data_IF_902874380243
#
_entry.id   IF_902874380243
#
_cell.length_a   1.000
_cell.length_b   1.000
_cell.length_c   1.000
_cell.angle_alpha   90.00
_cell.angle_beta   90.00
_cell.angle_gamma   90.00
#
_symmetry.space_group_name_H-M   'P 1'
#
loop_
_entity.id
_entity.type
_entity.pdbx_description
1 polymer ?
#
# COMPACT_ATOMS: atom_id res chain seq x y z
N UNK A 1 17.12 -28.44 33.10
CA UNK A 1 15.53 -28.79 32.90
C UNK A 1 15.12 -29.14 31.35
N UNK A 2 15.25 -30.55 31.45
CA UNK A 2 14.86 -31.86 29.96
C UNK A 2 13.22 -31.32 29.94
N UNK A 3 12.88 -30.86 28.59
CA UNK A 3 11.41 -30.88 28.54
C UNK A 3 11.35 -32.38 27.68
N UNK A 4 10.70 -33.30 27.74
CA UNK A 4 9.65 -34.63 27.18
C UNK A 4 8.96 -34.40 26.44
N UNK A 5 9.21 -34.27 25.06
CA UNK A 5 8.41 -33.94 23.72
C UNK A 5 7.70 -35.66 23.64
N UNK A 6 6.48 -35.13 23.87
CA UNK A 6 5.26 -36.30 23.59
C UNK A 6 4.88 -36.54 22.07
N UNK A 7 5.36 -37.82 21.95
CA UNK A 7 5.35 -37.94 20.40
C UNK A 7 3.65 -38.75 20.37
N UNK A 8 2.95 -37.64 18.67
CA UNK A 8 2.02 -37.79 18.23
C UNK A 8 1.56 -38.88 17.45
N UNK A 9 0.79 -40.04 17.51
CA UNK A 9 0.39 -40.78 16.75
C UNK A 9 0.43 -40.76 15.39
N UNK A 10 0.31 -40.16 15.12
CA UNK A 10 0.14 -39.76 13.52
C UNK A 10 0.61 -38.98 12.83
N UNK A 11 2.39 -39.57 12.55
CA UNK A 11 3.28 -38.58 11.43
C UNK A 11 3.36 -37.21 11.17
N UNK A 12 2.70 -35.95 11.97
CA UNK A 12 3.09 -34.94 12.00
C UNK A 12 3.99 -34.18 12.54
N UNK A 13 5.17 -34.20 11.03
CA UNK A 13 6.37 -33.61 11.33
C UNK A 13 5.83 -32.11 11.71
N UNK A 14 6.24 -32.14 13.02
CA UNK A 14 6.16 -30.43 13.51
C UNK A 14 7.13 -29.34 12.53
N UNK A 15 7.13 -28.49 11.62
CA UNK A 15 7.18 -27.79 10.40
C UNK A 15 8.29 -27.07 11.72
N UNK A 16 9.19 -27.00 11.82
CA UNK A 16 9.68 -25.40 12.75
C UNK A 16 9.45 -24.67 12.05
N UNK A 17 8.98 -23.56 12.62
CA UNK A 17 8.32 -22.34 12.57
C UNK A 17 9.80 -21.83 11.66
N UNK A 18 9.67 -21.27 10.54
CA UNK A 18 10.60 -20.58 10.29
C UNK A 18 10.78 -18.73 9.99
N UNK A 19 11.04 -18.15 10.82
CA UNK A 19 10.78 -16.52 10.98
C UNK A 19 11.36 -16.28 9.68
N UNK A 20 10.91 -15.57 9.04
CA UNK A 20 11.90 -15.04 7.68
C UNK A 20 12.83 -14.12 8.31
N UNK A 21 13.65 -13.75 7.73
CA UNK A 21 14.72 -12.95 8.02
C UNK A 21 14.58 -11.70 6.63
N UNK A 22 14.42 -10.61 7.41
CA UNK A 22 14.16 -9.41 6.75
C UNK A 22 15.54 -8.24 7.09
N UNK A 23 16.52 -8.09 5.76
CA UNK A 23 17.67 -7.73 5.77
C UNK A 23 16.71 -6.26 5.16
N UNK A 24 16.95 -5.10 5.74
CA UNK A 24 17.06 -4.08 5.94
C UNK A 24 18.22 -3.64 5.30
N UNK A 25 17.90 -2.31 4.30
CA UNK A 25 19.36 -2.01 3.76
C UNK A 25 19.78 -0.55 5.05
N UNK A 26 21.64 -0.93 4.94
CA UNK A 26 21.78 -0.12 5.76
C UNK A 26 21.83 1.51 5.04
N UNK A 27 21.01 1.73 4.12
CA UNK A 27 20.90 3.01 3.50
C UNK A 27 19.42 3.62 4.16
N UNK A 28 18.65 3.25 5.29
CA UNK A 28 17.61 3.12 5.25
C UNK A 28 17.48 4.16 6.06
N UNK A 29 16.91 5.20 6.36
CA UNK A 29 15.17 5.56 5.15
C UNK A 29 15.89 6.20 3.83
N UNK A 30 15.62 5.57 2.30
CA UNK A 30 16.22 5.79 1.59
C UNK A 30 15.26 6.92 0.42
N UNK A 31 14.29 7.12 1.52
CA UNK A 31 13.82 8.62 0.84
C UNK A 31 13.01 8.84 2.06
N UNK A 32 13.37 10.32 2.05
CA UNK A 32 12.86 11.35 3.16
C UNK A 32 12.39 12.49 2.79
N UNK A 33 11.05 13.04 3.95
CA UNK A 33 10.12 14.23 3.31
C UNK A 33 11.61 15.35 2.70
N UNK A 34 12.75 15.18 3.13
CA UNK A 34 13.75 16.46 3.17
C UNK A 34 14.00 16.41 2.11
N UNK A 35 14.34 15.25 1.30
CA UNK A 35 14.88 15.10 0.29
C UNK A 35 13.78 15.59 -1.21
N UNK A 36 12.58 15.65 -1.22
CA UNK A 36 11.46 15.88 -2.09
C UNK A 36 10.99 17.03 -1.69
N UNK A 37 11.29 18.00 -2.61
CA UNK A 37 10.77 19.70 -2.99
C UNK A 37 9.21 20.00 -3.33
N UNK A 38 8.64 20.96 -2.38
CA UNK A 38 7.43 20.65 -2.46
C UNK A 38 6.71 21.07 -3.64
N UNK A 39 5.95 21.13 -4.08
CA UNK A 39 4.97 21.35 -5.18
C UNK A 39 4.78 22.65 -5.93
N UNK A 40 4.48 23.63 -4.27
CA UNK A 40 4.42 25.04 -4.58
C UNK A 40 4.86 25.71 -3.51
N UNK A 41 5.47 27.00 -3.05
CA UNK A 41 6.76 27.71 -2.33
C UNK A 41 5.56 27.64 -0.64
N UNK A 42 4.07 27.89 -0.75
CA UNK A 42 3.35 27.86 0.71
C UNK A 42 3.07 26.30 0.98
N UNK A 43 3.42 25.21 0.49
CA UNK A 43 3.26 24.16 0.97
C UNK A 43 4.99 23.58 1.57
N UNK A 44 4.58 22.56 2.19
CA UNK A 44 5.66 21.43 2.91
C UNK A 44 5.80 20.35 2.40
N UNK A 45 6.55 19.19 1.72
CA UNK A 45 6.15 17.38 2.21
C UNK A 45 6.23 17.19 4.18
N UNK A 46 4.99 16.65 4.41
CA UNK A 46 4.88 15.95 5.37
C UNK A 46 5.36 14.60 5.57
N UNK A 47 5.22 13.71 4.55
CA UNK A 47 5.49 12.73 4.03
C UNK A 47 6.02 12.64 2.75
N UNK A 48 6.90 10.89 2.26
CA UNK A 48 6.70 10.40 1.41
C UNK A 48 6.74 8.91 1.72
N UNK A 49 5.82 8.44 0.94
CA UNK A 49 6.03 7.05 2.06
C UNK A 49 4.67 6.08 0.79
N UNK A 50 4.95 4.34 0.95
CA UNK A 50 3.86 4.11 0.30
C UNK A 50 4.58 3.60 -1.45
N UNK A 51 5.19 3.60 -1.99
CA UNK A 51 5.61 3.87 -3.20
C UNK A 51 5.67 2.26 -3.80
N UNK A 52 4.85 2.21 -5.33
CA UNK A 52 5.05 1.64 -6.16
C UNK A 52 6.47 1.14 -6.53
N UNK A 53 6.66 0.33 -6.95
CA UNK A 53 7.53 -0.24 -7.54
C UNK A 53 8.02 -1.42 -8.87
N UNK A 54 8.28 -0.56 -9.97
CA UNK A 54 8.77 -1.65 -11.08
C UNK A 54 10.29 -1.42 -11.81
N UNK A 55 10.34 -2.62 -12.51
CA UNK A 55 11.55 -2.43 -13.83
C UNK A 55 10.96 -1.70 -14.23
N UNK A 56 12.32 -0.91 -15.13
CA UNK A 56 12.08 0.01 -16.38
C UNK A 56 13.37 0.46 -16.73
N UNK A 57 13.64 0.15 -17.96
CA UNK A 57 14.63 -0.08 -18.78
C UNK A 57 15.87 -0.70 -17.87
N UNK A 58 17.00 -0.39 -17.48
CA UNK A 58 18.36 -0.62 -17.03
C UNK A 58 18.02 -0.28 -15.53
N UNK A 59 16.81 0.48 -14.77
CA UNK A 59 16.80 0.51 -13.83
C UNK A 59 15.53 0.28 -12.92
N UNK A 60 15.33 1.12 -11.97
CA UNK A 60 14.28 0.88 -10.87
C UNK A 60 13.04 2.44 -11.03
N UNK A 61 11.80 2.35 -10.75
CA UNK A 61 11.29 3.40 -10.80
C UNK A 61 10.37 3.09 -9.72
N UNK A 62 10.75 4.16 -8.93
CA UNK A 62 9.49 4.29 -7.64
C UNK A 62 8.47 5.16 -8.09
N UNK A 63 7.10 5.11 -7.62
CA UNK A 63 5.88 6.17 -7.96
C UNK A 63 5.60 6.57 -6.19
N UNK A 64 5.84 7.28 -5.75
CA UNK A 64 5.84 7.43 -4.61
C UNK A 64 4.32 8.42 -4.25
N UNK A 65 3.59 8.66 -3.13
CA UNK A 65 2.96 9.10 -2.46
C UNK A 65 3.81 10.07 -1.71
N UNK A 66 3.30 10.85 -2.05
CA UNK A 66 4.05 12.07 -1.17
C UNK A 66 3.22 13.35 -0.51
N UNK A 67 3.06 13.47 0.62
CA UNK A 67 1.54 14.19 0.96
C UNK A 67 2.49 15.45 2.02
N UNK A 68 1.56 16.76 1.06
CA UNK A 68 1.66 18.08 1.62
C UNK A 68 0.82 18.82 2.46
N UNK A 69 1.11 19.76 3.07
CA UNK A 69 0.38 20.54 3.97
C UNK A 69 0.86 22.26 3.74
N UNK A 70 0.52 23.11 4.06
CA UNK A 70 0.69 23.96 3.84
C UNK A 70 1.51 24.79 4.97
N UNK A 71 2.94 25.34 5.09
CA UNK A 71 3.95 25.32 5.51
C UNK A 71 3.84 26.25 6.79
N UNK A 72 3.37 27.25 6.75
CA UNK A 72 2.80 27.91 7.72
C UNK A 72 1.22 28.28 8.16
N UNK A 73 1.04 28.50 9.23
CA UNK A 73 -0.42 28.59 9.67
C UNK A 73 0.17 29.32 11.02
N UNK A 74 -1.19 30.34 11.29
CA UNK A 74 -1.32 31.28 12.19
C UNK A 74 -1.51 30.27 13.41
N UNK A 75 -1.14 31.06 14.87
CA UNK A 75 -1.03 30.02 15.89
C UNK A 75 -2.76 30.12 15.95
N UNK A 76 -2.80 28.90 16.77
CA UNK A 76 -4.42 28.61 16.96
C UNK A 76 -4.96 27.85 15.93
N UNK A 77 -4.52 27.90 14.83
CA UNK A 77 -5.49 27.37 13.47
C UNK A 77 -5.19 25.82 12.78
N UNK A 78 -6.04 25.68 12.26
CA UNK A 78 -5.72 24.28 11.64
C UNK A 78 -6.09 24.29 10.56
N UNK A 79 -5.78 23.99 8.86
CA UNK A 79 -6.15 23.70 7.92
C UNK A 79 -6.11 22.18 6.84
N UNK A 80 -6.89 22.06 5.93
CA UNK A 80 -7.15 21.38 4.97
C UNK A 80 -6.29 21.86 3.72
N UNK A 81 -6.20 21.26 3.20
CA UNK A 81 -5.94 21.14 1.42
C UNK A 81 -7.17 20.35 0.51
N UNK A 82 -7.61 21.33 -0.03
CA UNK A 82 -8.59 20.60 -1.08
C UNK A 82 -8.07 20.92 -2.62
N UNK A 83 -8.34 20.43 -3.07
CA UNK A 83 -8.92 20.36 -5.10
C UNK A 83 -9.85 20.82 -5.04
N UNK A 84 -9.79 22.20 -6.06
CA UNK A 84 -11.23 22.68 -6.53
C UNK A 84 -11.41 22.21 -7.87
N UNK A 85 -11.96 21.64 -8.25
CA UNK A 85 -12.36 21.21 -9.81
C UNK A 85 -12.86 22.69 -10.55
N UNK A 86 -13.38 23.52 -10.04
CA UNK A 86 -14.27 24.92 -10.47
C UNK A 86 -12.94 25.65 -10.61
N UNK A 87 -12.17 25.58 -9.47
CA UNK A 87 -10.72 26.76 -9.92
C UNK A 87 -9.28 25.97 -10.24
N UNK A 88 -9.71 24.52 -10.52
CA UNK A 88 -8.63 23.76 -11.01
C UNK A 88 -7.31 24.02 -10.12
N UNK A 89 -7.47 24.07 -8.73
CA UNK A 89 -6.28 24.52 -7.98
C UNK A 89 -6.45 23.86 -6.27
N UNK A 90 -5.42 23.43 -5.76
CA UNK A 90 -5.54 22.88 -4.35
C UNK A 90 -5.55 24.48 -3.54
N UNK A 91 -6.96 24.19 -2.90
CA UNK A 91 -7.28 25.47 -2.33
C UNK A 91 -6.79 25.11 -0.57
N UNK A 92 -6.44 25.99 0.28
CA UNK A 92 -6.26 25.96 2.01
C UNK A 92 -7.40 26.26 2.46
N UNK A 93 -8.18 25.50 3.07
CA UNK A 93 -9.43 25.85 3.59
C UNK A 93 -8.75 26.31 5.25
N UNK A 94 -9.28 27.11 6.30
CA UNK A 94 -8.70 27.68 7.94
C UNK A 94 -9.59 27.54 8.46
N UNK A 95 -9.51 26.84 9.74
CA UNK A 95 -10.22 27.29 11.04
C UNK A 95 -9.96 27.36 12.30
N UNK A 96 -10.36 27.95 13.03
CA UNK A 96 -9.43 27.87 14.65
C UNK A 96 -9.81 27.01 15.54
N UNK A 97 -9.05 26.38 16.27
CA UNK A 97 -9.19 25.27 16.57
C UNK A 97 -10.12 25.16 17.71
N UNK A 98 -10.26 26.29 17.97
CA UNK A 98 -11.15 26.34 19.45
C UNK A 98 -12.48 27.09 18.68
N UNK A 99 -12.65 27.06 17.61
CA UNK A 99 -14.11 27.42 17.00
C UNK A 99 -15.27 26.41 17.32
N UNK A 100 -16.67 26.88 17.62
CA UNK A 100 -17.93 25.48 17.83
C UNK A 100 -17.68 24.82 16.30
N UNK A 101 -18.02 23.28 17.06
CA UNK A 101 -17.92 22.73 15.50
C UNK A 101 -17.00 22.00 15.24
N UNK A 102 -15.40 22.61 15.88
CA UNK A 102 -13.99 21.95 14.96
C UNK A 102 -13.74 20.77 16.07
N UNK A 103 -13.44 19.97 15.44
CA UNK A 103 -12.43 18.73 15.77
C UNK A 103 -11.07 18.95 15.34
N UNK A 104 -9.93 19.05 15.89
CA UNK A 104 -8.53 18.96 15.10
C UNK A 104 -7.70 17.98 16.24
N UNK A 105 -8.36 16.59 16.88
CA UNK A 105 -7.31 16.41 18.11
C UNK A 105 -6.44 14.97 16.93
N UNK A 106 -7.07 14.99 15.93
CA UNK A 106 -6.24 13.73 14.70
C UNK A 106 -5.32 14.82 13.77
N UNK A 107 -3.79 15.01 14.04
CA UNK A 107 -3.14 15.28 13.38
C UNK A 107 -3.66 15.18 11.82
N UNK A 108 -3.83 13.81 11.85
CA UNK A 108 -4.51 13.64 9.77
C UNK A 108 -5.99 14.07 9.12
N UNK A 109 -6.73 14.67 10.48
CA UNK A 109 -7.90 15.18 9.87
C UNK A 109 -8.16 16.20 11.00
N UNK A 110 -9.21 17.52 10.28
CA UNK A 110 -9.93 17.96 10.91
C UNK A 110 -11.34 17.78 10.64
N UNK A 111 -12.32 17.48 11.63
CA UNK A 111 -13.73 17.44 11.42
C UNK A 111 -14.76 18.31 11.82
N UNK A 112 -15.03 19.37 10.73
CA UNK A 112 -16.25 20.77 11.33
C UNK A 112 -17.59 20.48 10.89
N UNK A 113 -18.27 20.62 11.69
CA UNK A 113 -19.61 20.45 11.31
C UNK A 113 -20.42 19.29 11.11
N UNK A 114 -19.66 18.00 11.16
CA UNK A 114 -19.47 16.71 11.45
C UNK A 114 -18.88 16.40 9.51
N UNK A 115 -17.99 17.19 9.42
CA UNK A 115 -17.39 16.61 7.62
C UNK A 115 -16.11 16.69 8.12
N UNK A 116 -15.51 16.17 7.59
CA UNK A 116 -13.95 15.37 7.48
C UNK A 116 -13.47 15.64 5.98
N UNK A 117 -12.19 16.56 6.58
CA UNK A 117 -11.37 17.37 5.81
C UNK A 117 -9.89 16.45 6.37
N UNK A 118 -9.18 16.48 5.39
CA UNK A 118 -7.83 15.76 5.47
C UNK A 118 -6.71 17.28 5.45
N UNK A 119 -5.88 17.11 6.61
CA UNK A 119 -4.74 18.12 6.67
C UNK A 119 -3.64 18.54 6.09
N UNK A 120 -3.99 17.26 4.71
CA UNK A 120 -3.05 16.92 4.31
C UNK A 120 -3.12 16.56 2.94
N UNK A 121 -3.12 16.96 1.21
CA UNK A 121 -2.76 16.63 0.10
C UNK A 121 -2.06 15.39 -0.67
N UNK A 122 -2.12 14.19 -0.73
CA UNK A 122 -1.08 13.66 -1.59
C UNK A 122 -1.26 13.79 -3.34
N UNK A 123 0.04 13.91 -3.43
CA UNK A 123 0.23 13.58 -5.00
C UNK A 123 1.05 12.13 -5.32
N UNK A 124 1.03 12.13 -6.36
CA UNK A 124 2.11 11.14 -6.66
C UNK A 124 3.15 11.66 -7.41
N UNK A 125 4.61 11.11 -7.62
CA UNK A 125 6.04 11.57 -7.31
C UNK A 125 6.95 10.41 -7.96
N UNK A 126 7.42 10.41 -9.06
CA UNK A 126 8.57 9.33 -9.77
C UNK A 126 9.81 10.00 -9.41
N UNK A 127 10.47 8.58 -9.28
CA UNK A 127 11.83 8.23 -8.55
C UNK A 127 12.59 7.41 -9.49
N UNK A 128 13.84 7.65 -9.96
CA UNK A 128 14.42 6.82 -10.46
C UNK A 128 15.65 6.53 -9.90
N UNK A 129 16.42 5.62 -10.41
CA UNK A 129 17.39 4.39 -9.89
C UNK A 129 17.95 3.41 -10.41
N UNK A 130 19.34 3.24 -10.72
CA UNK A 130 20.01 2.37 -11.64
C UNK A 130 20.51 1.32 -10.63
N UNK A 131 20.35 1.19 -9.16
CA UNK A 131 20.86 0.05 -8.60
C UNK A 131 19.78 0.03 -7.71
N UNK A 132 18.58 0.56 -7.45
CA UNK A 132 17.83 0.42 -6.44
C UNK A 132 17.57 1.16 -4.97
N UNK A 133 18.46 1.22 -4.77
CA UNK A 133 18.62 1.65 -3.38
C UNK A 133 19.06 3.31 -3.68
N UNK A 134 19.41 3.91 -4.05
CA UNK A 134 20.31 5.69 -4.47
C UNK A 134 18.94 5.80 -5.44
N UNK A 135 18.11 6.92 -5.04
CA UNK A 135 16.91 7.42 -6.18
C UNK A 135 16.94 8.87 -6.36
N UNK A 136 16.95 9.16 -7.30
CA UNK A 136 16.61 11.05 -7.71
C UNK A 136 14.96 10.91 -7.79
N UNK A 137 14.72 12.07 -7.46
CA UNK A 137 12.96 12.06 -6.70
C UNK A 137 13.02 13.21 -8.10
N UNK A 138 12.07 13.19 -9.44
CA UNK A 138 11.34 14.34 -9.70
C UNK A 138 11.19 15.53 -9.24
N UNK A 139 11.08 16.56 -9.98
CA UNK A 139 10.75 18.07 -9.02
C UNK A 139 9.35 18.20 -8.92
N UNK A 140 8.49 18.05 -10.39
CA UNK A 140 7.61 17.83 -10.55
C UNK A 140 6.61 16.46 -9.64
N UNK A 141 5.52 16.85 -9.27
CA UNK A 141 4.58 15.75 -9.64
C UNK A 141 4.15 15.07 -10.45
N UNK A 142 4.29 13.97 -10.73
CA UNK A 142 3.88 13.13 -12.18
C UNK A 142 2.29 12.86 -12.13
N UNK A 143 1.81 12.53 -11.12
CA UNK A 143 0.40 12.92 -11.06
C UNK A 143 -0.47 13.54 -9.83
N UNK A 144 -1.10 14.98 -10.33
CA UNK A 144 -1.90 15.52 -9.03
C UNK A 144 -3.35 15.32 -9.24
N UNK A 145 -4.34 15.92 -8.14
CA UNK A 145 -5.29 16.25 -8.24
C UNK A 145 -5.91 16.69 -9.82
N UNK A 146 -6.98 16.19 -10.30
CA UNK A 146 -7.78 16.70 -11.64
C UNK A 146 -9.15 17.04 -11.23
N UNK A 147 -9.98 16.11 -10.41
CA UNK A 147 -11.09 16.11 -10.64
C UNK A 147 -11.48 15.98 -8.93
N UNK A 148 -13.23 15.86 -9.24
CA UNK A 148 -13.43 15.68 -7.63
C UNK A 148 -13.39 14.97 -6.98
N UNK A 149 -13.69 13.15 -7.58
CA UNK A 149 -12.79 12.03 -7.02
C UNK A 149 -11.46 11.83 -6.19
N UNK A 150 -10.46 12.97 -6.78
CA UNK A 150 -9.25 13.45 -6.15
C UNK A 150 -9.48 14.35 -5.30
N UNK A 151 -10.38 14.75 -4.73
CA UNK A 151 -10.37 16.63 -4.33
C UNK A 151 -9.30 16.25 -3.06
N UNK A 152 -9.24 15.43 -2.08
CA UNK A 152 -8.06 15.39 -1.17
C UNK A 152 -6.99 14.59 -1.51
N UNK A 153 -6.83 14.24 -2.48
CA UNK A 153 -5.58 13.71 -2.82
C UNK A 153 -5.31 12.38 -3.62
N UNK A 154 -4.53 11.67 -4.27
CA UNK A 154 -4.42 10.39 -5.03
C UNK A 154 -3.03 9.62 -4.10
N UNK A 155 -3.43 8.00 -3.57
CA UNK A 155 -2.37 8.04 -2.38
C UNK A 155 -2.07 6.22 -2.93
N UNK A 156 -1.32 5.91 -2.37
CA UNK A 156 -0.91 4.56 -2.34
C UNK A 156 -1.05 4.02 -4.25
N UNK A 157 -0.39 3.87 -5.06
CA UNK A 157 -0.32 3.75 -6.20
C UNK A 157 0.33 1.85 -6.63
N UNK A 158 -0.13 1.26 -7.14
CA UNK A 158 0.73 0.39 -7.61
C UNK A 158 0.63 -0.03 -9.20
N UNK A 159 1.39 -0.43 -9.76
CA UNK A 159 2.33 -0.53 -10.83
C UNK A 159 2.34 -1.98 -11.34
N UNK A 160 1.63 -2.33 -12.27
CA UNK A 160 1.58 -3.70 -12.96
C UNK A 160 1.97 -3.53 -14.32
N UNK A 161 2.50 -4.48 -14.89
CA UNK A 161 3.15 -4.22 -16.78
C UNK A 161 2.17 -5.11 -17.40
N UNK A 162 0.83 -4.86 -18.00
CA UNK A 162 0.54 -5.78 -19.02
C UNK A 162 0.98 -5.71 -20.45
N UNK A 163 1.56 -6.25 -21.06
CA UNK A 163 0.89 -5.91 -22.52
C UNK A 163 1.92 -4.57 -23.64
N UNK A 164 3.30 -4.44 -22.54
CA UNK A 164 3.88 -2.88 -22.78
C UNK A 164 3.43 -2.04 -22.07
N UNK A 165 2.59 -2.17 -21.40
CA UNK A 165 2.01 -1.00 -20.49
C UNK A 165 2.11 -0.92 -19.46
N UNK A 166 2.21 0.16 -18.40
CA UNK A 166 2.27 0.37 -16.73
C UNK A 166 1.18 0.53 -16.53
N UNK A 167 0.17 -0.33 -15.68
CA UNK A 167 -1.32 0.23 -15.64
C UNK A 167 -0.86 0.56 -14.00
N UNK A 168 -1.48 1.67 -13.20
CA UNK A 168 -1.22 2.05 -12.28
C UNK A 168 -2.64 2.24 -11.94
N UNK A 169 -2.69 1.65 -10.43
CA UNK A 169 -3.93 2.00 -10.09
C UNK A 169 -3.49 2.34 -8.18
N UNK A 170 -4.76 3.60 -7.97
CA UNK A 170 -4.11 4.31 -7.20
C UNK A 170 -5.45 4.49 -6.65
N UNK A 171 -5.82 5.09 -5.27
CA UNK A 171 -6.42 5.45 -4.13
C UNK A 171 -6.68 6.77 -4.65
N UNK A 172 -8.12 7.42 -4.86
CA UNK A 172 -8.57 8.66 -5.23
C UNK A 172 -9.57 8.80 -4.04
N UNK A 173 -9.09 9.72 -3.38
CA UNK A 173 -9.70 10.59 -1.79
C UNK A 173 -10.66 11.71 -2.11
N UNK A 174 -11.52 11.99 -1.74
CA UNK A 174 -12.30 12.88 -1.33
C UNK A 174 -13.73 12.75 -0.45
N UNK A 175 -14.40 13.56 -0.84
CA UNK A 175 -15.86 14.26 0.13
C UNK A 175 -16.59 12.84 -0.11
N UNK A 176 -16.47 12.24 -1.57
CA UNK A 176 -17.74 11.31 -1.98
C UNK A 176 -17.29 9.89 -1.23
N UNK A 177 -15.82 9.59 -0.91
CA UNK A 177 -15.59 8.88 -0.48
C UNK A 177 -13.76 7.99 -1.47
N UNK A 178 -13.75 6.98 -0.61
CA UNK A 178 -12.38 6.56 -0.73
C UNK A 178 -12.34 5.33 -2.30
N UNK A 179 -12.43 5.76 -3.28
CA UNK A 179 -12.07 4.80 -4.17
C UNK A 179 -10.88 4.19 -5.27
N UNK A 180 -11.14 3.34 -5.66
CA UNK A 180 -9.74 2.98 -6.54
C UNK A 180 -9.79 3.47 -8.26
N UNK A 181 -9.12 4.42 -8.72
CA UNK A 181 -9.20 4.94 -9.98
C UNK A 181 -7.97 4.28 -10.65
N UNK A 182 -7.94 4.08 -12.41
CA UNK A 182 -6.82 3.80 -12.65
C UNK A 182 -6.65 4.38 -13.70
N UNK A 183 -5.11 4.93 -13.95
CA UNK A 183 -4.14 4.86 -15.20
C UNK A 183 -2.98 4.38 -15.62
N UNK A 184 -2.10 4.68 -16.95
CA UNK A 184 -1.40 4.31 -17.57
C UNK A 184 -0.71 4.83 -17.86
N UNK A 185 0.42 4.38 -18.43
CA UNK A 185 1.80 5.19 -19.06
C UNK A 185 2.71 4.10 -20.00
N UNK A 186 3.63 4.53 -20.52
CA UNK A 186 4.59 3.46 -21.13
C UNK A 186 5.87 4.60 -20.84
N UNK A 187 6.31 5.51 -20.27
CA UNK A 187 7.29 6.07 -20.61
C UNK A 187 7.71 6.87 -18.68
N UNK A 188 6.62 6.37 -18.13
CA UNK A 188 6.90 7.37 -16.79
C UNK A 188 6.64 9.33 -16.91
N UNK A 189 6.52 9.66 -17.61
CA UNK A 189 6.66 11.18 -18.18
C UNK A 189 5.30 11.70 -18.22
N UNK A 190 4.39 10.70 -19.45
CA UNK A 190 2.93 10.98 -19.79
C UNK A 190 2.38 10.13 -19.00
N UNK A 191 0.73 10.19 -18.34
CA UNK A 191 -0.12 9.41 -17.68
C UNK A 191 -1.21 9.88 -18.37
N UNK A 192 -1.97 8.53 -18.96
CA UNK A 192 -3.32 8.28 -18.88
C UNK A 192 -3.89 8.09 -18.06
N UNK A 193 -6.08 8.92 -18.39
CA UNK A 193 -6.61 8.80 -16.95
C UNK A 193 -7.67 7.86 -17.35
N UNK A 194 -8.34 7.07 -16.70
CA UNK A 194 -9.19 5.88 -16.55
C UNK A 194 -10.91 5.54 -16.24
N UNK A 195 -10.29 6.73 -15.00
CA UNK A 195 -10.88 6.85 -14.17
C UNK A 195 -11.41 5.82 -13.36
N UNK A 196 -12.65 5.59 -12.48
CA UNK A 196 -12.42 5.17 -11.22
C UNK A 196 -12.92 3.53 -11.52
N UNK A 197 -12.30 2.62 -11.34
CA UNK A 197 -12.12 1.06 -11.40
C UNK A 197 -13.10 0.33 -10.42
N UNK A 198 -13.05 0.87 -9.12
CA UNK A 198 -13.64 0.47 -7.82
C UNK A 198 -14.65 1.23 -7.19
N UNK A 199 -15.66 1.32 -7.19
CA UNK A 199 -16.38 2.65 -6.46
C UNK A 199 -16.21 2.32 -5.21
N UNK A 200 -16.63 3.72 -4.07
CA UNK A 200 -16.28 3.86 -2.73
C UNK A 200 -16.93 2.77 -1.85
N UNK A 201 -16.99 2.38 -1.01
CA UNK A 201 -15.50 2.55 -0.40
C UNK A 201 -14.36 1.41 -0.31
N UNK A 202 -13.65 1.61 -1.06
CA UNK A 202 -12.91 0.65 -1.80
C UNK A 202 -11.03 1.64 -1.52
N UNK A 203 -10.39 0.46 -1.19
CA UNK A 203 -8.81 0.53 -1.44
C UNK A 203 -7.82 -0.74 -1.51
N UNK A 204 -6.70 -0.65 -1.44
CA UNK A 204 -5.33 -1.62 -1.82
C UNK A 204 -5.66 -2.85 -2.86
N UNK A 205 -6.01 -2.30 -3.95
CA UNK A 205 -6.14 -2.75 -5.18
C UNK A 205 -5.09 -3.25 -5.62
N UNK A 206 -4.45 -4.58 -6.06
CA UNK A 206 -3.44 -4.85 -6.98
C UNK A 206 -4.14 -5.73 -8.25
N UNK A 207 -3.13 -5.35 -9.33
CA UNK A 207 -3.87 -6.20 -10.63
C UNK A 207 -3.27 -7.31 -10.48
N UNK A 208 -3.13 -8.46 -11.43
CA UNK A 208 -2.68 -9.29 -11.60
C UNK A 208 -1.47 -9.06 -12.74
N UNK A 209 0.08 -9.34 -12.89
CA UNK A 209 0.25 -9.28 -13.95
C UNK A 209 0.52 -10.30 -15.12
N UNK A 210 -0.79 -10.43 -15.61
CA UNK A 210 -1.40 -11.80 -16.90
C UNK A 210 -2.68 -11.88 -16.07
N UNK A 211 -3.35 -11.99 -17.46
CA UNK A 211 -4.82 -12.93 -17.54
C UNK A 211 -4.87 -13.84 -16.85
N UNK A 212 -5.38 -14.35 -16.10
CA UNK A 212 -5.88 -15.80 -15.08
C UNK A 212 -7.05 -15.72 -16.23
N UNK A 213 -6.74 -17.65 -16.96
CA UNK A 213 -7.82 -17.59 -17.59
C UNK A 213 -9.18 -16.94 -18.75
N UNK A 214 -7.55 -16.03 -19.12
CA UNK A 214 -8.53 -15.44 -20.20
C UNK A 214 -8.84 -13.60 -19.81
N UNK A 215 -9.32 -13.88 -18.38
CA UNK A 215 -9.49 -12.65 -17.84
C UNK A 215 -8.11 -11.73 -16.85
N UNK A 216 -8.33 -10.59 -16.92
CA UNK A 216 -7.77 -9.63 -15.69
C UNK A 216 -8.03 -10.03 -14.42
N UNK A 217 -7.47 -10.09 -13.86
CA UNK A 217 -7.97 -10.31 -11.95
C UNK A 217 -6.83 -9.35 -11.04
N UNK A 218 -7.89 -8.72 -10.44
CA UNK A 218 -7.35 -8.32 -9.26
C UNK A 218 -7.83 -8.84 -7.52
N UNK A 219 -6.68 -8.40 -6.82
CA UNK A 219 -7.24 -7.99 -4.95
C UNK A 219 -7.48 -6.89 -4.66
N UNK A 220 -8.84 -7.07 -4.28
CA UNK A 220 -8.88 -5.56 -3.38
C UNK A 220 -9.96 -5.64 -2.47
N UNK A 221 -9.92 -4.59 -1.55
CA UNK A 221 -10.70 -4.40 -0.15
C UNK A 221 -11.77 -3.64 0.15
N UNK A 222 -12.83 -4.02 0.02
CA UNK A 222 -13.60 -3.30 0.67
C UNK A 222 -13.80 -2.98 1.83
N UNK A 223 -14.42 -1.30 2.51
CA UNK A 223 -14.32 -1.09 3.70
C UNK A 223 -15.60 -1.38 4.05
N UNK A 224 -15.76 -2.40 4.75
CA UNK A 224 -17.63 -2.21 5.44
C UNK A 224 -17.37 -1.54 6.59
N UNK A 225 -19.00 -0.74 6.57
CA UNK A 225 -19.48 0.00 8.20
C UNK A 225 -19.90 -0.89 8.21
N UNK A 226 -19.66 -1.06 9.87
CA UNK A 226 -20.61 -1.42 11.12
C UNK A 226 -21.02 -3.31 10.91
N UNK A 227 -21.04 -3.62 9.83
CA UNK A 227 -20.36 -4.97 9.40
C UNK A 227 -19.50 -5.76 9.37
N UNK A 228 -18.76 -6.58 9.68
CA UNK A 228 -17.34 -7.15 9.20
C UNK A 228 -16.48 -6.37 9.50
N UNK A 229 -14.76 -6.55 8.50
CA UNK A 229 -14.00 -6.82 8.99
C UNK A 229 -13.45 -6.40 7.15
N UNK A 230 -12.44 -4.83 7.39
CA UNK A 230 -11.77 -5.10 5.73
C UNK A 230 -11.23 -6.35 5.39
N UNK A 231 -11.90 -6.88 4.23
CA UNK A 231 -10.88 -8.54 4.17
C UNK A 231 -10.52 -7.94 2.69
N UNK A 232 -9.50 -9.12 2.55
CA UNK A 232 -9.00 -9.33 0.81
C UNK A 232 -10.42 -9.73 0.07
N UNK A 233 -10.66 -9.46 -1.09
CA UNK A 233 -11.75 -10.26 -1.88
C UNK A 233 -10.95 -9.99 -3.54
N UNK A 234 -11.06 -11.31 -4.52
CA UNK A 234 -10.74 -11.18 -5.71
C UNK A 234 -11.84 -10.56 -6.60
N UNK A 235 -11.50 -10.21 -7.85
CA UNK A 235 -12.52 -9.74 -9.03
C UNK A 235 -11.57 -10.11 -10.10
N UNK A 236 -12.49 -10.03 -11.13
CA UNK A 236 -12.39 -10.23 -12.61
C UNK A 236 -12.31 -9.15 -13.79
N UNK A 237 -12.32 -8.89 -14.59
CA UNK A 237 -12.71 -7.91 -15.42
C UNK A 237 -11.90 -9.04 -17.12
N UNK A 238 -12.71 -7.87 -17.95
CA UNK A 238 -12.69 -8.58 -19.32
C UNK A 238 -11.93 -7.22 -20.05
N UNK A 239 -11.68 -5.71 -18.94
CA UNK A 239 -11.31 -4.64 -19.98
C UNK A 239 -10.47 -3.88 -18.79
N UNK A 240 -10.43 -4.60 -17.71
CA UNK A 240 -9.67 -3.64 -16.67
C UNK A 240 -10.41 -2.87 -16.26
N UNK A 241 -11.79 -1.94 -16.67
CA UNK A 241 -12.51 -0.76 -16.49
C UNK A 241 -13.54 -1.26 -15.62
N UNK A 242 -14.32 -2.48 -16.01
CA UNK A 242 -15.27 -2.93 -15.77
C UNK A 242 -15.34 -4.42 -15.04
N UNK A 243 -15.38 -4.64 -13.00
CA UNK A 243 -15.04 -5.51 -12.52
C UNK A 243 -16.04 -6.26 -11.71
N UNK A 244 -16.03 -7.33 -11.97
CA UNK A 244 -16.71 -8.53 -11.09
C UNK A 244 -16.25 -9.95 -10.86
N UNK A 245 -17.63 -11.10 -10.59
CA UNK A 245 -17.12 -11.99 -9.67
C UNK A 245 -16.19 -11.98 -8.09
N UNK A 246 -17.02 -10.97 -7.76
CA UNK A 246 -16.31 -10.59 -6.39
C UNK A 246 -16.30 -12.02 -5.72
N UNK A 247 -15.29 -12.28 -4.86
CA UNK A 247 -15.11 -13.59 -4.45
C UNK A 247 -13.99 -13.18 -2.62
N UNK A 248 -14.57 -13.78 -1.96
CA UNK A 248 -13.67 -13.37 -0.29
C UNK A 248 -12.29 -14.33 -0.72
N UNK A 249 -10.90 -13.87 -0.47
CA UNK A 249 -9.16 -14.54 -0.51
C UNK A 249 -9.39 -14.82 0.92
N UNK A 250 -9.09 -13.40 1.98
CA UNK A 250 -8.67 -13.89 3.54
C UNK A 250 -9.33 -12.55 4.21
N UNK A 251 -9.35 -13.14 5.20
CA UNK A 251 -10.20 -12.50 6.49
C UNK A 251 -8.97 -11.83 7.50
N UNK A 252 -9.78 -10.86 8.31
CA UNK A 252 -8.62 -10.94 9.70
C UNK A 252 -8.29 -12.38 10.80
N UNK A 253 -7.72 -12.57 11.15
CA UNK A 253 -7.72 -13.63 11.83
C UNK A 253 -7.53 -13.13 13.64
N UNK A 254 -8.34 -13.96 14.31
CA UNK A 254 -8.94 -13.47 15.85
C UNK A 254 -7.71 -13.76 16.70
N UNK A 255 -7.06 -12.97 17.10
CA UNK A 255 -6.01 -13.25 18.48
C UNK A 255 -4.97 -13.46 17.69
N UNK A 256 -4.57 -12.93 16.33
CA UNK A 256 -3.52 -13.07 15.63
C UNK A 256 -3.33 -11.55 15.08
N UNK A 257 -1.90 -11.08 14.39
CA UNK A 257 -0.98 -10.69 14.16
C UNK A 257 -2.00 -9.39 13.10
N UNK A 258 -2.42 -9.88 12.30
CA UNK A 258 -3.32 -9.31 11.61
C UNK A 258 -5.06 -9.21 11.94
N UNK A 259 -5.36 -9.04 13.25
CA UNK A 259 -6.67 -9.76 13.65
C UNK A 259 -7.97 -8.20 13.41
N UNK A 260 -7.46 -7.17 13.12
CA UNK A 260 -8.06 -5.89 13.41
C UNK A 260 -8.95 -5.78 11.53
N UNK A 261 -7.89 -5.94 10.62
CA UNK A 261 -8.45 -5.78 9.12
C UNK A 261 -7.21 -6.65 8.08
N UNK A 262 -7.13 -6.99 7.16
CA UNK A 262 -6.24 -7.18 6.07
C UNK A 262 -6.50 -6.00 4.80
N UNK A 263 -5.05 -6.14 3.67
CA UNK A 263 -5.79 -6.09 2.38
C UNK A 263 -4.40 -5.90 2.07
N UNK A 264 -4.61 -5.65 0.18
CA UNK A 264 -3.73 -6.12 -0.26
C UNK A 264 -2.23 -5.05 -0.88
N UNK A 265 -1.02 -5.72 -0.44
CA UNK A 265 -0.06 -4.92 -0.99
C UNK A 265 0.79 -4.67 -1.75
N UNK A 266 1.67 -5.50 -2.16
CA UNK A 266 2.27 -5.05 -3.61
C UNK A 266 1.48 -5.89 -4.79
N UNK A 267 1.65 -5.99 -6.22
CA UNK A 267 1.33 -6.71 -7.29
C UNK A 267 1.65 -7.82 -7.25
N UNK A 268 1.09 -8.77 -7.31
CA UNK A 268 1.11 -10.64 -6.68
C UNK A 268 2.49 -11.38 -7.73
N UNK A 269 3.23 -11.99 -7.78
CA UNK A 269 4.26 -12.85 -8.95
C UNK A 269 3.78 -14.36 -8.44
N UNK A 270 4.27 -15.02 -9.38
CA UNK A 270 4.36 -16.25 -9.99
C UNK A 270 5.51 -16.82 -9.19
N UNK A 271 5.04 -17.86 -8.33
CA UNK A 271 6.23 -18.26 -7.94
C UNK A 271 6.44 -19.86 -8.15
N UNK A 272 7.19 -20.86 -7.68
CA UNK A 272 7.44 -22.39 -7.70
C UNK A 272 7.11 -23.03 -6.40
N UNK A 273 6.21 -22.96 -5.59
CA UNK A 273 5.88 -23.60 -4.18
C UNK A 273 5.85 -24.99 -4.33
N UNK A 274 6.97 -26.21 -4.06
CA UNK A 274 7.30 -27.31 -3.90
C UNK A 274 6.65 -27.79 -5.50
N UNK A 275 6.10 -28.65 -5.98
CA UNK A 275 5.68 -28.70 -7.55
C UNK A 275 4.95 -28.41 -7.93
N UNK A 276 4.31 -27.25 -7.50
CA UNK A 276 3.30 -26.62 -8.47
C UNK A 276 3.68 -25.11 -8.08
N UNK A 277 3.28 -24.86 -9.65
CA UNK A 277 2.78 -23.31 -9.54
C UNK A 277 2.07 -22.25 -8.98
N UNK A 278 1.98 -21.37 -8.63
CA UNK A 278 1.22 -20.43 -7.39
C UNK A 278 1.23 -18.91 -7.68
N UNK A 279 0.85 -18.44 -7.20
CA UNK A 279 0.72 -16.55 -7.08
C UNK A 279 1.40 -16.31 -5.67
N UNK A 280 2.72 -15.65 -5.34
CA UNK A 280 2.54 -14.89 -4.08
C UNK A 280 2.27 -13.71 -4.10
N UNK A 281 1.26 -13.20 -2.91
CA UNK A 281 0.75 -12.04 -2.75
C UNK A 281 1.28 -11.81 -1.65
N UNK A 282 1.91 -10.47 -1.46
CA UNK A 282 2.46 -9.88 -0.03
C UNK A 282 1.23 -9.06 0.36
N UNK A 283 0.75 -9.03 1.38
CA UNK A 283 -0.37 -8.71 2.17
C UNK A 283 -0.29 -7.50 3.40
N UNK A 284 -0.90 -6.67 4.08
CA UNK A 284 -0.58 -6.12 5.26
C UNK A 284 -1.72 -6.58 6.06
N UNK A 285 -1.52 -6.66 7.15
CA UNK A 285 -2.14 -6.98 8.41
C UNK A 285 -1.81 -5.96 9.26
N UNK A 286 -3.14 -6.03 10.25
CA UNK A 286 -3.61 -4.91 11.48
C UNK A 286 -3.84 -5.18 12.58
N UNK A 287 -2.78 -5.31 13.81
CA UNK A 287 -3.43 -5.37 14.96
C UNK A 287 -4.04 -4.61 15.93
N UNK A 288 -4.85 -4.85 17.11
CA UNK A 288 -5.66 -3.85 17.26
C UNK A 288 -5.45 -2.58 18.57
N UNK A 289 -4.24 -3.00 19.59
CA UNK A 289 -3.68 -2.47 20.07
C UNK A 289 -2.37 -2.92 20.87
N UNK A 290 -1.15 -1.87 20.59
CA UNK A 290 -1.05 -0.82 19.91
C UNK A 290 -1.59 -0.99 18.45
N UNK A 291 -1.84 -0.10 17.36
CA UNK A 291 -2.28 -0.59 15.73
C UNK A 291 -0.91 -0.72 15.30
N UNK A 292 -0.89 -1.80 14.77
CA UNK A 292 0.67 -2.16 14.80
C UNK A 292 0.31 -2.57 12.81
N UNK A 293 1.13 -1.98 11.82
CA UNK A 293 1.22 -2.19 11.12
C UNK A 293 1.90 -3.38 10.34
N UNK A 294 1.62 -5.08 10.16
CA UNK A 294 2.91 -5.66 9.44
C UNK A 294 2.13 -6.39 8.31
N UNK A 295 3.92 -6.96 7.88
CA UNK A 295 3.49 -7.55 6.10
C UNK A 295 3.45 -9.03 6.17
N UNK A 296 2.45 -9.56 5.75
CA UNK A 296 2.40 -11.39 5.00
C UNK A 296 2.33 -11.78 4.54
N UNK A 297 2.15 -13.04 3.33
CA UNK A 297 2.40 -13.21 2.63
C UNK A 297 1.17 -14.32 2.26
N UNK A 298 0.29 -14.70 1.22
CA UNK A 298 -0.52 -15.40 0.63
C UNK A 298 -0.04 -16.20 -0.48
N UNK A 299 -0.35 -17.41 -0.39
CA UNK A 299 -0.05 -18.46 -1.48
C UNK A 299 -1.29 -18.72 -1.92
N UNK A 300 -1.63 -18.41 -3.46
CA UNK A 300 -3.10 -18.45 -4.56
C UNK A 300 -2.84 -19.03 -5.16
N UNK A 301 -3.87 -19.98 -5.56
CA UNK A 301 -3.92 -20.83 -6.60
C UNK A 301 -3.72 -20.27 -8.05
N UNK A 302 -2.71 -21.01 -8.85
CA UNK A 302 -2.72 -20.22 -10.24
C UNK A 302 -3.93 -19.91 -11.10
N UNK A 303 -4.70 -20.65 -10.91
CA UNK A 303 -6.17 -20.44 -11.81
C UNK A 303 -7.20 -19.66 -11.01
N UNK A 304 -7.38 -20.15 -9.74
CA UNK A 304 -8.31 -19.47 -9.25
C UNK A 304 -8.08 -18.35 -7.85
N UNK A 305 -7.67 -17.13 -7.78
CA UNK A 305 -6.55 -16.26 -7.04
C UNK A 305 -7.69 -16.52 -6.32
N UNK A 306 -8.96 -16.80 -6.27
CA UNK A 306 -9.62 -16.45 -4.56
C UNK A 306 -9.42 -17.48 -3.79
N UNK A 307 -8.99 -18.45 -4.17
CA UNK A 307 -8.44 -20.02 -3.26
C UNK A 307 -7.22 -19.50 -2.39
N UNK A 308 -6.82 -19.57 -1.51
CA UNK A 308 -5.97 -19.49 -0.44
C UNK A 308 -5.23 -21.05 -0.38
N UNK A 309 -3.79 -21.32 -0.53
CA UNK A 309 -3.26 -22.44 -0.45
C UNK A 309 -2.73 -22.17 0.50
N UNK A 310 -2.17 -21.27 1.37
CA UNK A 310 -1.41 -21.12 2.25
C UNK A 310 -1.08 -19.21 2.67
N UNK A 311 -0.95 -19.24 3.77
CA UNK A 311 -0.70 -18.28 4.62
C UNK A 311 0.19 -18.24 5.53
N UNK A 312 1.07 -16.94 5.99
CA UNK A 312 1.83 -16.51 6.79
C UNK A 312 1.12 -16.91 8.21
N UNK A 313 2.23 -17.64 8.84
CA UNK A 313 1.69 -18.08 10.09
C UNK A 313 2.30 -16.09 10.89
N UNK A 314 3.69 -15.95 10.92
CA UNK A 314 4.02 -15.12 11.75
C UNK A 314 3.77 -13.82 10.18
N UNK A 315 4.24 -12.45 10.40
CA UNK A 315 4.75 -11.62 9.49
C UNK A 315 5.81 -12.03 8.89
N UNK A 316 6.28 -11.25 7.56
CA UNK A 316 7.27 -11.52 6.93
C UNK A 316 8.44 -10.44 7.42
N UNK A 317 7.50 -9.29 7.38
CA UNK A 317 8.43 -8.02 8.23
C UNK A 317 7.41 -6.99 8.89
N UNK A 318 7.72 -6.40 10.06
CA UNK A 318 7.08 -6.10 11.10
C UNK A 318 7.84 -4.65 11.50
N UNK A 319 7.30 -3.77 12.07
CA UNK A 319 8.12 -2.49 12.68
C UNK A 319 9.43 -2.88 13.62
N UNK A 320 10.45 -2.59 12.94
CA UNK A 320 11.54 -2.71 14.59
C UNK A 320 12.75 -1.54 14.43
N UNK A 321 12.51 -1.36 13.14
CA UNK A 321 13.61 0.15 13.20
C UNK A 321 12.97 1.39 13.68
N UNK A 322 13.95 2.56 14.19
CA UNK A 322 13.39 3.52 15.04
C UNK A 322 12.79 3.96 13.97
N UNK A 323 12.71 4.40 12.56
CA UNK A 323 11.95 5.12 11.47
C UNK A 323 10.76 4.27 11.09
N UNK A 324 10.61 2.80 11.77
CA UNK A 324 9.34 1.83 11.35
C UNK A 324 8.07 2.67 12.55
N UNK A 325 8.78 2.81 13.95
CA UNK A 325 7.95 2.79 14.87
C UNK A 325 7.54 4.13 14.85
N UNK A 326 8.43 5.07 14.84
CA UNK A 326 8.42 6.89 15.49
C UNK A 326 8.31 7.20 13.54
N UNK A 327 7.02 8.35 13.42
CA UNK A 327 6.64 8.92 12.26
C UNK A 327 5.79 10.30 12.63
N UNK A 328 4.60 10.27 11.43
CA UNK A 328 3.59 10.74 11.24
C UNK A 328 2.51 9.73 11.84
N UNK A 329 2.66 8.26 11.44
CA UNK A 329 1.66 7.34 12.50
C UNK A 329 2.79 6.13 12.40
N UNK A 330 3.34 6.20 13.74
CA UNK A 330 4.19 5.28 13.95
C UNK A 330 4.00 3.75 14.29
N UNK A 331 4.48 2.44 14.17
CA UNK A 331 4.20 1.23 14.33
C UNK A 331 4.00 1.02 12.98
N UNK A 332 4.59 0.95 11.88
CA UNK A 332 3.60 0.44 10.26
C UNK A 332 5.17 0.49 9.43
N UNK A 333 4.78 -0.78 8.83
CA UNK A 333 5.55 -1.07 7.57
C UNK A 333 4.40 -1.60 6.74
N UNK A 334 4.43 -0.65 5.13
CA UNK A 334 3.26 -0.78 4.76
C UNK A 334 3.63 -0.65 2.86
N UNK A 335 3.41 -1.98 2.64
CA UNK A 335 4.40 -1.90 0.51
C UNK A 335 2.97 -1.32 0.32
N UNK A 336 3.31 -0.80 -1.29
CA UNK A 336 2.57 -0.90 -2.55
C UNK A 336 3.98 -1.64 -3.69
N UNK A 337 4.85 -2.19 -3.10
CA UNK A 337 5.93 -2.23 -4.24
C UNK A 337 7.05 -3.39 -3.70
N UNK A 338 7.28 -4.23 -5.07
CA UNK A 338 8.00 -5.11 -4.87
C UNK A 338 8.97 -5.50 -6.15
N UNK A 339 9.91 -5.87 -5.77
CA UNK A 339 10.59 -6.80 -7.11
C UNK A 339 11.40 -7.90 -6.49
N UNK A 340 10.58 -9.15 -7.51
CA UNK A 340 11.10 -10.93 -7.14
C UNK A 340 12.35 -11.03 -8.29
N UNK A 341 13.26 -11.52 -7.79
CA UNK A 341 14.36 -11.61 -8.30
C UNK A 341 15.49 -13.13 -7.98
N UNK A 342 15.34 -13.96 -8.81
CA UNK A 342 15.46 -15.53 -8.07
C UNK A 342 15.04 -15.55 -6.66
N UNK A 343 15.56 -15.77 -5.84
CA UNK A 343 15.38 -16.42 -4.66
C UNK A 343 15.06 -14.54 -3.56
N UNK A 344 15.66 -13.59 -4.41
CA UNK A 344 15.90 -12.10 -3.39
C UNK A 344 13.82 -11.78 -4.02
N UNK A 345 12.99 -11.35 -2.77
CA UNK A 345 12.39 -10.44 -2.87
C UNK A 345 12.32 -9.12 -2.23
N UNK A 346 12.47 -7.87 -2.43
CA UNK A 346 13.13 -6.43 -2.35
C UNK A 346 11.68 -5.61 -2.01
N UNK A 347 11.47 -5.36 -0.81
CA UNK A 347 10.08 -4.63 -0.47
C UNK A 347 10.81 -3.48 -0.27
N UNK A 348 9.77 -2.49 -1.03
CA UNK A 348 10.10 -0.49 -0.69
C UNK A 348 9.01 -0.76 -0.08
N UNK A 349 9.09 -0.40 0.93
CA UNK A 349 7.45 0.47 1.99
C UNK A 349 7.97 1.68 2.47
N UNK A 350 6.84 2.21 2.62
CA UNK A 350 6.36 3.13 3.56
C UNK A 350 6.66 2.74 5.07
N UNK A 351 7.45 3.55 5.58
CA UNK A 351 7.79 3.46 7.40
C UNK A 351 7.16 4.67 8.16
N UNK A 352 6.69 4.46 8.96
CA UNK A 352 5.87 4.94 10.04
C UNK A 352 4.72 6.52 9.30
N UNK A 353 4.53 6.07 8.02
CA UNK A 353 3.82 7.04 7.19
C UNK A 353 4.39 8.22 7.10
N UNK A 354 5.88 8.22 6.87
CA UNK A 354 6.99 9.39 6.84
C UNK A 354 7.59 9.11 5.53
N UNK A 355 8.44 7.78 5.37
CA UNK A 355 9.30 7.93 5.04
C UNK A 355 9.50 6.72 4.07
N UNK A 356 10.67 6.12 3.16
CA UNK A 356 10.44 4.73 2.02
C UNK A 356 11.66 4.22 2.39
N UNK A 357 11.18 3.11 3.18
CA UNK A 357 12.71 1.98 3.52
C UNK A 357 12.51 1.21 2.04
N UNK A 358 13.84 0.01 2.44
CA UNK A 358 13.76 -1.03 1.58
C UNK A 358 14.26 -2.04 2.82
N UNK A 359 13.74 -3.36 2.43
CA UNK A 359 14.16 -4.68 2.83
C UNK A 359 14.34 -5.78 1.64
N UNK A 360 15.28 -6.74 2.00
CA UNK A 360 15.41 -7.74 1.07
C UNK A 360 15.23 -9.08 1.93
N UNK A 361 14.37 -10.10 1.42
CA UNK A 361 13.68 -11.15 2.42
C UNK A 361 14.09 -12.37 0.89
N UNK A 362 14.48 -13.51 1.42
CA UNK A 362 14.44 -14.65 1.11
C UNK A 362 12.81 -15.76 0.39
N UNK A 363 12.60 -15.66 -0.89
CA UNK A 363 11.64 -16.13 -0.86
C UNK A 363 11.24 -17.72 -0.61
N UNK A 364 12.57 -17.97 -0.41
CA UNK A 364 12.42 -20.12 -0.02
C UNK A 364 12.24 -19.63 1.42
N UNK A 365 12.59 -18.47 2.42
CA UNK A 365 11.97 -18.89 3.79
C UNK A 365 10.70 -18.32 4.00
N UNK A 366 10.31 -17.21 2.61
CA UNK A 366 8.46 -16.45 2.49
C UNK A 366 8.07 -18.07 2.84
N UNK A 367 8.57 -19.13 1.55
CA UNK A 367 7.49 -20.03 0.86
C UNK A 367 7.59 -21.20 2.68
N UNK A 368 8.48 -20.89 2.90
CA UNK A 368 8.90 -22.16 4.50
C UNK A 368 7.97 -21.84 5.34
N UNK A 369 7.96 -20.53 5.62
CA UNK A 369 7.11 -19.65 6.60
C UNK A 369 5.57 -19.86 6.41
N UNK A 370 4.80 -20.28 5.11
CA UNK A 370 3.86 -20.55 5.06
C UNK A 370 3.19 -21.79 5.81
N UNK A 371 1.48 -21.91 6.24
CA UNK A 371 1.07 -22.96 6.69
C UNK A 371 -0.45 -22.55 6.10
N UNK A 372 -0.78 -24.09 6.46
CA UNK A 372 -2.49 -24.03 5.72
C UNK A 372 -3.32 -22.90 6.46
N UNK A 373 -4.07 -22.08 5.46
CA UNK A 373 -5.03 -20.79 5.60
C UNK A 373 -6.08 -21.10 6.72
#
# INVERSE_FOLDING_TARGET
MSFRVRACPHGCRWATLVSVNALRAPENPIITPAMVPPSRPDMEVKGVFNPAAIRHESGVILLLRVSEAPRELPAGEVAACVYSAESQRIEIKRWKKDAEGVDASDPREVVVDGRIWLTSISHLRVARSSDGIHFEVERAPAMRPVDQYEAFGLEDPRITLLDGTYWINYTAVSSLGIATALASTRDFRTFERHGIIFPPPNRDVTIFPEKIDGRYAALHRPMPQGLGHPSIWSATSADLLSWGDHRIVATARDGKWDDVKVGGGAVPFRVRAGNQDAWLAVYHGVTGSPNTYALGALLLDLHDPSRVLARSHEPILSPEAPYEREGFFGEVVFTCGLLAEGDRVRIYYGAADDTVAVADLSLAEILAGLSEP
#
